data_IF_913992156192
#
_entry.id   IF_913992156192
#
_cell.length_a   1.000
_cell.length_b   1.000
_cell.length_c   1.000
_cell.angle_alpha   90.00
_cell.angle_beta   90.00
_cell.angle_gamma   90.00
#
_symmetry.space_group_name_H-M   'P 1'
#
loop_
_entity.id
_entity.type
_entity.pdbx_description
1 polymer ?
#
# COMPACT_ATOMS: atom_id res chain seq x y z
N UNK A 1 -26.70 -0.83 1.24
CA UNK A 1 -25.43 -1.51 0.66
C UNK A 1 -24.46 -0.85 0.63
N UNK A 2 -23.47 -0.80 1.48
CA UNK A 2 -21.86 0.08 1.57
C UNK A 2 -20.84 -0.38 1.01
N UNK A 3 -21.17 -1.57 0.14
CA UNK A 3 -19.86 -2.31 -0.68
C UNK A 3 -20.06 -3.27 -1.33
N UNK A 4 -19.47 -3.49 -2.62
CA UNK A 4 -19.64 -4.15 -3.81
C UNK A 4 -18.51 -4.73 -4.06
N UNK A 5 -18.78 -6.15 -4.03
CA UNK A 5 -17.39 -7.19 -4.65
C UNK A 5 -17.23 -7.42 -5.97
N UNK A 6 -16.41 -6.30 -6.89
CA UNK A 6 -16.53 -6.48 -8.41
C UNK A 6 -15.04 -7.25 -8.76
N UNK A 7 -15.61 -7.63 -10.02
CA UNK A 7 -14.04 -8.40 -10.80
C UNK A 7 -13.35 -7.04 -11.05
N UNK A 8 -11.69 -8.24 -11.40
CA UNK A 8 -10.31 -7.26 -11.59
C UNK A 8 -11.07 -6.45 -12.82
N UNK A 9 -11.57 -7.14 -13.59
CA UNK A 9 -11.70 -6.29 -15.54
C UNK A 9 -12.69 -4.80 -15.35
N UNK A 10 -13.35 -5.39 -14.40
CA UNK A 10 -14.45 -4.42 -14.30
C UNK A 10 -14.18 -3.01 -14.02
N UNK A 11 -13.35 -3.61 -12.77
CA UNK A 11 -12.59 -2.64 -12.64
C UNK A 11 -11.74 -1.36 -13.26
N UNK A 12 -11.19 -2.35 -14.06
CA UNK A 12 -10.26 -1.37 -15.21
C UNK A 12 -11.28 -0.66 -16.03
N UNK A 13 -12.78 -1.13 -16.35
CA UNK A 13 -13.78 -0.71 -17.04
C UNK A 13 -14.36 0.78 -16.41
N UNK A 14 -14.10 0.44 -15.08
CA UNK A 14 -14.91 1.12 -14.23
C UNK A 14 -14.12 2.47 -13.60
N UNK A 15 -12.82 3.06 -14.60
CA UNK A 15 -11.90 3.43 -14.06
C UNK A 15 -12.14 4.86 -14.55
N UNK A 16 -12.77 5.30 -15.87
CA UNK A 16 -13.15 6.00 -16.04
C UNK A 16 -14.81 6.56 -15.72
N UNK A 17 -15.48 5.61 -14.85
CA UNK A 17 -17.08 5.99 -14.22
C UNK A 17 -17.10 6.11 -12.94
N UNK A 18 -16.32 5.86 -11.85
CA UNK A 18 -16.59 5.55 -10.56
C UNK A 18 -15.48 6.36 -10.15
N UNK A 19 -15.59 6.54 -8.88
CA UNK A 19 -14.93 7.80 -7.76
C UNK A 19 -13.42 6.07 -7.74
N UNK A 20 -12.44 6.42 -8.05
CA UNK A 20 -11.37 5.69 -7.50
C UNK A 20 -10.82 6.06 -6.00
N UNK A 21 -9.70 4.91 -5.24
CA UNK A 21 -8.89 5.09 -4.75
C UNK A 21 -7.76 4.24 -4.92
N UNK A 22 -6.93 4.62 -4.88
CA UNK A 22 -5.29 4.16 -4.79
C UNK A 22 -5.10 3.28 -3.35
N UNK A 23 -5.54 1.70 -3.04
CA UNK A 23 -5.13 0.79 -2.39
C UNK A 23 -3.44 0.73 -2.26
N UNK A 24 -3.00 1.18 -1.58
CA UNK A 24 -1.16 0.57 -1.03
C UNK A 24 -1.30 -0.39 0.26
N UNK A 25 -1.49 -1.73 -0.52
CA UNK A 25 -1.11 -2.81 0.53
C UNK A 25 0.33 -3.00 0.99
N UNK A 26 0.42 -3.33 2.47
CA UNK A 26 1.63 -4.04 2.86
C UNK A 26 1.58 -5.17 3.69
N UNK A 27 2.72 -5.71 3.36
CA UNK A 27 2.63 -6.98 4.57
C UNK A 27 3.80 -6.63 5.68
N UNK A 28 3.81 -6.80 6.69
CA UNK A 28 5.00 -7.10 7.69
C UNK A 28 5.36 -8.21 8.45
N UNK A 29 6.56 -8.17 8.38
CA UNK A 29 7.00 -9.57 8.87
C UNK A 29 8.15 -9.09 10.03
N UNK A 30 7.53 -8.97 11.41
CA UNK A 30 8.69 -8.70 12.50
C UNK A 30 9.11 -10.00 13.46
N UNK A 31 10.12 -10.52 13.41
CA UNK A 31 10.30 -11.06 14.03
C UNK A 31 9.57 -12.94 13.31
N UNK A 32 8.41 -13.16 14.52
CA UNK A 32 7.39 -14.47 14.46
C UNK A 32 6.42 -13.40 13.98
N UNK A 33 6.15 -12.53 14.10
CA UNK A 33 4.77 -11.74 13.89
C UNK A 33 4.79 -11.22 12.36
N UNK A 34 3.23 -11.37 12.10
CA UNK A 34 3.02 -10.95 10.98
C UNK A 34 1.55 -9.53 11.17
N UNK A 35 2.08 -8.77 10.36
CA UNK A 35 0.59 -7.67 10.56
C UNK A 35 0.50 -6.86 8.99
N UNK A 36 -0.72 -6.66 8.66
CA UNK A 36 -0.88 -6.31 7.11
C UNK A 36 -1.42 -4.51 7.87
N UNK A 37 -0.61 -3.66 6.52
CA UNK A 37 -1.21 -2.41 6.66
C UNK A 37 -1.89 -1.81 5.51
N UNK A 38 -2.97 -1.28 5.33
CA UNK A 38 -3.59 -0.58 3.87
C UNK A 38 -3.13 1.01 4.47
N UNK A 39 -2.74 1.43 3.08
CA UNK A 39 -2.53 3.20 2.67
C UNK A 39 -3.70 3.19 2.06
N UNK A 40 -5.03 3.98 2.24
CA UNK A 40 -5.80 4.34 1.25
C UNK A 40 -6.08 6.24 0.79
N UNK A 41 -5.75 5.83 -0.88
CA UNK A 41 -5.32 7.28 -0.92
C UNK A 41 -6.66 7.48 -2.18
N UNK A 42 -6.81 8.87 -2.51
CA UNK A 42 -7.68 9.51 -3.76
C UNK A 42 -6.53 10.08 -4.72
N UNK A 43 -4.82 9.98 -3.98
CA UNK A 43 -4.19 10.35 -5.09
C UNK A 43 -3.83 9.20 -6.04
N UNK A 44 -4.14 9.11 -7.54
CA UNK A 44 -4.37 8.28 -8.47
C UNK A 44 -3.15 7.44 -9.25
N UNK A 45 -1.84 8.68 -9.16
CA UNK A 45 -0.99 8.64 -9.66
C UNK A 45 0.00 8.05 -9.23
N UNK A 46 0.66 6.94 -9.58
CA UNK A 46 1.56 5.44 -9.53
C UNK A 46 2.96 5.94 -9.16
N UNK A 47 3.22 6.85 -9.12
CA UNK A 47 4.52 7.62 -8.87
C UNK A 47 5.49 7.19 -7.82
N UNK A 48 6.89 7.82 -8.06
CA UNK A 48 7.95 7.42 -7.27
C UNK A 48 7.30 7.96 -6.04
N UNK A 49 7.31 9.36 -6.31
CA UNK A 49 7.07 10.63 -5.00
C UNK A 49 5.90 10.09 -4.15
N UNK A 50 4.94 9.07 -4.69
CA UNK A 50 3.88 9.02 -3.99
C UNK A 50 4.24 7.33 -3.38
N UNK A 51 5.28 6.62 -3.70
CA UNK A 51 5.71 5.27 -3.27
C UNK A 51 6.64 5.81 -1.85
N UNK A 52 6.92 6.77 -2.40
CA UNK A 52 8.37 7.47 -1.06
C UNK A 52 7.44 7.89 0.22
N UNK A 53 6.48 8.70 0.08
CA UNK A 53 5.54 9.12 1.02
C UNK A 53 4.58 7.93 1.68
N UNK A 54 4.01 7.25 1.04
CA UNK A 54 3.45 6.03 1.47
C UNK A 54 4.98 4.86 2.69
N UNK A 55 6.52 4.86 1.80
CA UNK A 55 7.36 4.17 2.55
C UNK A 55 7.46 5.12 3.94
N UNK A 56 7.36 6.18 3.89
CA UNK A 56 8.14 7.44 4.64
C UNK A 56 6.81 7.26 5.93
N UNK A 57 5.32 6.78 5.84
CA UNK A 57 4.37 6.77 6.49
C UNK A 57 4.37 5.67 7.17
N UNK A 58 5.23 4.46 6.60
CA UNK A 58 5.14 3.20 6.98
C UNK A 58 6.28 2.76 8.20
N UNK A 59 7.33 3.52 8.12
CA UNK A 59 8.57 3.59 8.41
C UNK A 59 8.28 4.12 10.01
N UNK A 60 7.13 5.65 9.90
CA UNK A 60 6.92 6.16 11.17
C UNK A 60 5.57 5.43 11.77
N UNK A 61 5.36 4.78 11.37
CA UNK A 61 4.40 3.64 11.87
C UNK A 61 4.90 2.50 12.37
N UNK A 62 6.32 2.00 11.68
CA UNK A 62 7.03 0.95 12.58
C UNK A 62 7.59 1.43 13.55
N UNK A 63 8.11 2.70 13.32
CA UNK A 63 9.46 3.30 14.92
C UNK A 63 8.48 3.66 16.17
N UNK A 64 7.16 3.73 15.61
CA UNK A 64 5.90 4.14 16.49
C UNK A 64 5.63 2.92 17.73
N UNK A 65 5.56 1.94 17.10
CA UNK A 65 4.76 0.79 17.34
C UNK A 65 5.58 -0.27 17.76
N UNK A 66 6.81 -0.51 17.10
CA UNK A 66 7.89 -1.47 17.23
C UNK A 66 9.62 -0.99 17.41
N UNK A 67 9.64 -0.15 18.65
CA UNK A 67 11.18 0.54 18.59
C UNK A 67 12.06 -0.34 18.80
N UNK A 68 12.05 -1.87 18.71
CA UNK A 68 13.41 -2.33 18.74
C UNK A 68 13.29 -2.87 17.30
N UNK A 69 12.70 -2.58 16.53
CA UNK A 69 12.86 -2.62 15.17
C UNK A 69 14.38 -1.74 14.76
N UNK A 70 15.59 -2.49 14.63
CA UNK A 70 16.64 -1.57 13.86
C UNK A 70 17.14 -2.02 12.23
N UNK A 71 16.72 -2.44 11.41
CA UNK A 71 16.33 -2.60 9.93
C UNK A 71 15.09 -2.89 9.85
N UNK A 72 14.68 -2.27 8.15
CA UNK A 72 13.72 -2.28 7.60
C UNK A 72 14.14 -2.49 6.17
N UNK A 73 13.74 -3.72 5.68
CA UNK A 73 13.82 -4.48 4.76
C UNK A 73 12.54 -4.42 3.59
N UNK A 74 12.86 -3.99 2.44
CA UNK A 74 11.88 -3.71 1.27
C UNK A 74 11.57 -4.57 0.37
N UNK A 75 10.42 -5.11 0.03
CA UNK A 75 10.07 -5.51 -1.48
C UNK A 75 8.95 -5.30 -1.57
N UNK A 76 8.74 -5.55 -3.10
CA UNK A 76 7.53 -5.14 -3.63
C UNK A 76 7.60 -6.12 -5.16
N UNK A 77 6.44 -6.45 -5.67
CA UNK A 77 6.00 -7.37 -6.91
C UNK A 77 5.24 -6.23 -7.68
N UNK A 78 5.72 -5.13 -7.69
CA UNK A 78 5.09 -4.14 -8.93
C UNK A 78 5.86 -4.54 -10.56
N UNK A 79 4.95 -4.43 -11.98
CA UNK A 79 5.34 -5.03 -12.98
C UNK A 79 6.45 -4.72 -13.54
N UNK A 80 7.09 -3.13 -13.67
CA UNK A 80 8.10 -2.40 -13.46
C UNK A 80 9.03 -2.45 -12.04
N UNK A 81 10.55 -3.17 -11.83
CA UNK A 81 11.22 -2.79 -11.16
C UNK A 81 11.56 -1.92 -9.98
N UNK A 82 10.63 -1.41 -9.52
CA UNK A 82 10.31 -0.39 -8.42
C UNK A 82 11.13 -1.00 -7.11
N UNK A 83 11.87 -0.90 -6.22
CA UNK A 83 12.97 -0.28 -5.87
C UNK A 83 14.58 -0.22 -6.44
#
# INVERSE_FOLDING_TARGET
>A
MNFTLIRQREVQEGFFSQHQVTLFTIHLTIGRKQRNVAIISDYMEHTTSFVYCAQQILVRFIKKNFSLVEKISYVSDGASGHF
#
